data_IF_250699517174
#
_entry.id   IF_250699517174
#
_cell.length_a   1.000
_cell.length_b   1.000
_cell.length_c   1.000
_cell.angle_alpha   90.00
_cell.angle_beta   90.00
_cell.angle_gamma   90.00
#
_symmetry.space_group_name_H-M   'P 1'
#
loop_
_entity.id
_entity.type
_entity.pdbx_description
1 polymer ?
#
# COMPACT_ATOMS: atom_id res chain seq x y z
N UNK A 1 -24.29 1.44 81.36
CA UNK A 1 -24.79 1.76 79.60
C UNK A 1 -24.10 1.70 78.61
N UNK A 2 -23.73 0.69 78.46
CA UNK A 2 -24.23 0.54 76.66
C UNK A 2 -23.46 1.47 75.73
N UNK A 3 -22.78 0.77 74.38
CA UNK A 3 -23.23 -0.17 73.65
C UNK A 3 -21.86 -0.52 73.05
N UNK A 4 -21.78 -1.97 72.47
CA UNK A 4 -21.72 -2.93 71.36
C UNK A 4 -21.98 -1.73 70.04
N UNK A 5 -20.80 -2.31 69.29
CA UNK A 5 -21.54 -2.03 67.89
C UNK A 5 -19.77 -2.34 66.91
N UNK A 6 -19.68 -3.46 66.14
CA UNK A 6 -20.00 -4.20 65.35
C UNK A 6 -18.86 -3.89 64.36
N UNK A 7 -18.43 -4.98 63.93
CA UNK A 7 -17.00 -5.22 62.67
C UNK A 7 -17.77 -4.39 61.64
N UNK A 8 -16.94 -4.00 60.79
CA UNK A 8 -17.39 -4.29 59.32
C UNK A 8 -15.51 -4.09 58.63
N UNK A 9 -15.28 -5.34 57.83
CA UNK A 9 -13.62 -5.44 57.33
C UNK A 9 -14.69 -5.56 56.19
N UNK A 10 -14.20 -4.05 55.55
CA UNK A 10 -13.96 -3.98 53.88
C UNK A 10 -13.26 -4.51 52.95
N UNK A 11 -13.42 -5.69 52.12
CA UNK A 11 -12.76 -6.43 51.38
C UNK A 11 -12.71 -5.80 49.94
N UNK A 12 -11.34 -4.79 49.91
CA UNK A 12 -11.19 -4.63 48.47
C UNK A 12 -10.45 -5.28 47.52
N UNK A 13 -11.44 -5.86 46.87
CA UNK A 13 -11.19 -6.89 45.30
C UNK A 13 -11.26 -5.56 44.29
N UNK A 14 -10.13 -5.48 44.34
CA UNK A 14 -9.98 -4.23 42.37
C UNK A 14 -9.62 -5.64 41.94
N UNK A 15 -10.46 -6.21 40.54
CA UNK A 15 -10.62 -6.87 39.84
C UNK A 15 -9.59 -5.65 38.55
N UNK A 16 -8.75 -6.32 38.36
CA UNK A 16 -7.74 -5.76 36.79
C UNK A 16 -8.65 -6.73 36.13
N UNK A 17 -9.50 -6.15 34.98
CA UNK A 17 -10.00 -6.19 33.86
C UNK A 17 -8.90 -6.21 32.67
N UNK A 18 -8.12 -7.09 32.84
CA UNK A 18 -7.36 -7.03 31.40
C UNK A 18 -8.06 -6.85 30.52
N UNK A 19 -7.89 -5.90 29.49
CA UNK A 19 -8.55 -5.50 27.77
C UNK A 19 -7.87 -6.41 27.39
N UNK A 20 -8.50 -7.47 27.08
CA UNK A 20 -7.97 -8.69 25.71
C UNK A 20 -8.17 -7.39 24.35
N UNK A 21 -7.09 -7.07 24.34
CA UNK A 21 -6.62 -6.26 22.96
C UNK A 21 -6.80 -7.39 21.93
N UNK A 22 -7.53 -7.78 21.17
CA UNK A 22 -8.14 -8.39 19.96
C UNK A 22 -7.39 -7.86 18.77
N UNK A 23 -6.53 -8.64 18.48
CA UNK A 23 -5.63 -7.74 17.43
C UNK A 23 -6.50 -7.39 16.16
N UNK A 24 -6.78 -6.05 15.98
CA UNK A 24 -7.90 -5.69 15.05
C UNK A 24 -6.75 -6.18 13.38
N UNK A 25 -7.18 -7.00 12.56
CA UNK A 25 -6.08 -6.62 11.27
C UNK A 25 -6.03 -5.29 10.89
N UNK A 26 -4.71 -4.78 11.18
CA UNK A 26 -5.05 -3.54 10.78
C UNK A 26 -4.58 -2.73 9.25
N UNK A 27 -5.63 -2.17 8.86
CA UNK A 27 -6.16 -1.61 7.45
C UNK A 27 -4.79 -1.06 7.19
N UNK A 28 -4.11 -0.65 6.56
CA UNK A 28 -3.27 -0.35 6.38
C UNK A 28 -3.40 1.14 6.14
N UNK A 29 -3.00 2.08 7.30
CA UNK A 29 -3.52 3.79 7.74
C UNK A 29 -2.72 4.28 6.69
N UNK A 30 -4.12 4.87 6.35
CA UNK A 30 -4.18 6.27 4.60
C UNK A 30 -3.38 7.35 5.61
N UNK A 31 -2.62 8.17 4.03
CA UNK A 31 -2.06 9.33 4.80
C UNK A 31 -3.12 10.54 4.84
N UNK A 32 -2.79 10.91 6.08
CA UNK A 32 -3.76 12.11 6.50
C UNK A 32 -3.47 13.13 5.49
N UNK A 33 -4.88 13.73 5.72
CA UNK A 33 -5.41 14.69 4.42
C UNK A 33 -4.80 15.10 3.72
N UNK A 34 -5.05 13.46 2.96
CA UNK A 34 -4.39 13.17 1.49
C UNK A 34 -5.22 14.40 0.55
N UNK A 35 -4.30 15.35 -0.41
CA UNK A 35 -4.93 16.29 -1.34
C UNK A 35 -4.47 15.15 -2.88
N UNK A 36 -5.06 14.75 -3.26
CA UNK A 36 -5.06 14.36 -4.54
C UNK A 36 -4.63 14.84 -5.77
N UNK A 37 -5.01 16.18 -5.89
CA UNK A 37 -4.45 16.91 -6.63
C UNK A 37 -2.80 17.02 -6.94
N UNK A 38 -2.24 17.31 -5.63
CA UNK A 38 -0.48 16.82 -6.05
C UNK A 38 -0.07 15.34 -5.88
N UNK A 39 -1.28 14.43 -5.91
CA UNK A 39 -0.60 13.46 -6.34
C UNK A 39 -0.65 13.15 -7.68
N UNK A 40 -1.03 13.90 -8.55
CA UNK A 40 -1.00 13.89 -9.85
C UNK A 40 0.23 13.96 -10.53
N UNK A 41 0.43 13.24 -12.09
CA UNK A 41 1.61 13.66 -12.61
C UNK A 41 2.24 12.24 -12.55
N UNK A 42 3.35 12.45 -13.06
CA UNK A 42 4.63 11.22 -13.19
C UNK A 42 5.06 10.86 -11.66
N UNK A 43 4.96 9.13 -11.99
CA UNK A 43 5.81 8.50 -11.36
C UNK A 43 6.04 7.37 -11.02
N UNK A 44 7.41 6.91 -10.77
CA UNK A 44 8.27 5.75 -11.25
C UNK A 44 7.89 4.76 -10.17
N UNK A 45 7.57 3.44 -10.48
CA UNK A 45 6.98 1.48 -9.55
C UNK A 45 8.77 1.67 -9.58
N UNK A 46 9.49 1.57 -8.09
CA UNK A 46 10.86 1.87 -7.86
C UNK A 46 11.48 0.48 -6.86
N UNK A 47 10.01 0.36 -6.03
CA UNK A 47 10.05 -1.40 -5.27
C UNK A 47 8.54 -1.78 -5.31
N UNK A 48 8.74 -3.27 -5.23
CA UNK A 48 7.92 -3.82 -4.89
C UNK A 48 7.72 -4.96 -4.12
N UNK A 49 6.99 -5.56 -2.89
CA UNK A 49 6.55 -6.58 -1.70
C UNK A 49 5.11 -7.40 -2.49
N UNK A 50 4.95 -8.59 -2.27
CA UNK A 50 3.96 -9.25 -2.93
C UNK A 50 3.93 -10.60 -2.64
N UNK A 51 2.57 -11.21 -1.96
CA UNK A 51 2.82 -12.68 -1.98
C UNK A 51 2.19 -13.15 -2.90
N UNK A 52 2.06 -12.67 -4.14
CA UNK A 52 1.22 -13.61 -5.26
C UNK A 52 2.55 -14.49 -5.62
N UNK A 53 2.06 -15.81 -6.18
CA UNK A 53 2.75 -16.45 -6.90
C UNK A 53 3.44 -15.98 -8.67
N UNK A 54 2.78 -15.50 -9.02
CA UNK A 54 3.37 -15.05 -10.57
C UNK A 54 4.55 -13.89 -9.59
N UNK A 55 4.39 -13.21 -9.16
CA UNK A 55 5.26 -11.87 -8.76
C UNK A 55 6.09 -12.65 -8.26
N UNK A 56 6.26 -13.64 -7.31
CA UNK A 56 7.49 -14.13 -7.00
C UNK A 56 8.49 -15.02 -7.84
N UNK A 57 7.34 -15.62 -8.94
CA UNK A 57 8.23 -16.21 -9.65
C UNK A 57 8.94 -15.22 -10.54
N UNK A 58 8.36 -14.43 -10.85
CA UNK A 58 8.91 -12.93 -12.13
C UNK A 58 9.67 -12.22 -11.66
N UNK A 59 9.48 -12.11 -10.30
CA UNK A 59 10.37 -10.79 -9.71
C UNK A 59 11.95 -10.34 -10.12
N UNK A 60 12.46 -10.92 -10.71
CA UNK A 60 13.49 -11.12 -11.02
C UNK A 60 13.97 -10.48 -12.72
N UNK A 61 13.16 -10.49 -13.56
CA UNK A 61 12.81 -10.01 -14.40
C UNK A 61 12.00 -8.78 -15.01
N UNK A 62 11.34 -7.97 -13.61
CA UNK A 62 10.89 -6.96 -13.94
C UNK A 62 12.01 -6.13 -13.76
N UNK A 63 11.10 -4.76 -14.56
CA UNK A 63 11.66 -3.28 -14.66
C UNK A 63 11.06 -2.43 -14.06
N UNK A 64 11.56 -1.19 -13.49
CA UNK A 64 10.95 -0.39 -13.71
C UNK A 64 10.19 0.31 -14.32
N UNK A 65 8.85 1.02 -14.37
CA UNK A 65 7.78 1.12 -15.34
C UNK A 65 7.47 2.71 -14.69
N UNK A 66 6.81 3.62 -15.92
CA UNK A 66 6.81 4.53 -15.40
C UNK A 66 5.40 4.72 -15.62
N UNK A 67 4.64 5.79 -14.81
CA UNK A 67 3.60 5.58 -13.87
C UNK A 67 2.95 7.11 -14.65
N UNK A 68 2.20 7.56 -14.59
CA UNK A 68 1.30 8.56 -15.38
C UNK A 68 -0.27 8.29 -14.49
N UNK A 69 -0.10 9.43 -13.08
CA UNK A 69 -1.75 9.41 -12.64
C UNK A 69 -2.35 11.00 -13.10
N UNK A 70 -3.47 10.41 -13.99
CA UNK A 70 -4.59 11.79 -13.83
C UNK A 70 -5.64 11.28 -13.52
N UNK A 71 -6.49 12.34 -13.36
CA UNK A 71 -7.67 12.66 -12.80
C UNK A 71 -9.01 11.73 -13.67
N UNK A 72 -9.62 11.06 -13.34
CA UNK A 72 -10.72 10.59 -14.20
C UNK A 72 -12.05 11.14 -13.56
N UNK A 73 -13.12 11.54 -14.77
CA UNK A 73 -14.51 12.44 -14.70
C UNK A 73 -15.38 11.41 -13.76
N UNK A 74 -15.18 10.42 -13.57
CA UNK A 74 -15.94 9.93 -11.96
C UNK A 74 -15.65 10.12 -10.94
N UNK A 75 -14.27 11.16 -10.39
CA UNK A 75 -13.48 11.93 -9.26
C UNK A 75 -12.81 10.41 -8.89
N UNK A 76 -12.13 9.60 -9.85
CA UNK A 76 -10.98 8.72 -9.11
C UNK A 76 -9.88 8.71 -10.05
N UNK A 77 -8.62 8.10 -10.20
CA UNK A 77 -7.43 8.04 -11.20
C UNK A 77 -7.29 6.86 -12.40
N UNK A 78 -7.21 7.67 -13.03
CA UNK A 78 -6.54 7.36 -14.21
C UNK A 78 -5.00 6.76 -14.42
N UNK A 79 -4.83 5.46 -13.96
CA UNK A 79 -3.09 5.12 -13.67
C UNK A 79 -2.94 4.45 -15.27
N UNK A 80 -1.78 5.61 -15.94
CA UNK A 80 -0.86 4.70 -17.06
C UNK A 80 0.31 4.14 -16.81
N UNK A 81 0.21 2.96 -16.88
CA UNK A 81 1.65 2.46 -16.47
C UNK A 81 2.22 2.18 -18.20
N UNK A 82 3.34 2.67 -18.20
CA UNK A 82 4.48 2.17 -19.52
C UNK A 82 5.34 1.30 -18.70
N UNK A 83 5.74 0.07 -19.21
CA UNK A 83 6.60 -0.83 -19.14
C UNK A 83 7.16 -1.69 -20.33
N UNK A 84 8.62 -2.19 -19.94
CA UNK A 84 8.57 -3.25 -21.03
C UNK A 84 8.84 -4.64 -20.91
N UNK A 85 8.16 -5.10 -21.75
CA UNK A 85 7.91 -6.47 -22.23
C UNK A 85 8.35 -7.35 -23.46
N UNK A 86 9.36 -8.04 -23.35
CA UNK A 86 9.66 -8.82 -24.56
C UNK A 86 10.22 -7.85 -25.60
N UNK A 87 11.62 -6.94 -25.21
CA UNK A 87 11.89 -6.10 -25.55
C UNK A 87 10.77 -4.91 -26.60
N UNK A 88 9.63 -4.64 -26.34
CA UNK A 88 8.35 -3.46 -26.96
C UNK A 88 8.41 -3.11 -25.08
N UNK A 89 7.60 -1.71 -25.60
CA UNK A 89 7.55 -0.54 -24.88
C UNK A 89 5.59 -1.65 -25.24
N UNK A 90 4.76 -1.59 -23.39
CA UNK A 90 3.24 -1.78 -23.15
C UNK A 90 2.52 -0.54 -22.59
N UNK A 91 1.58 0.23 -23.26
CA UNK A 91 1.22 0.89 -21.98
C UNK A 91 -0.04 0.30 -21.50
N UNK A 92 0.18 0.28 -20.50
CA UNK A 92 -1.24 -0.08 -19.47
C UNK A 92 -2.30 0.77 -18.94
N UNK A 93 -3.55 1.26 -18.93
CA UNK A 93 -4.66 1.93 -17.93
C UNK A 93 -5.15 1.75 -16.89
N UNK A 94 -5.36 1.25 -15.84
CA UNK A 94 -6.13 1.03 -14.98
C UNK A 94 -6.93 2.18 -13.95
N UNK A 95 -8.45 2.11 -14.09
CA UNK A 95 -9.17 3.21 -13.84
C UNK A 95 -9.22 2.91 -11.88
N UNK A 96 -8.85 3.96 -11.18
CA UNK A 96 -8.68 3.62 -9.91
C UNK A 96 -9.94 4.53 -9.44
N UNK A 97 -10.93 3.55 -8.65
CA UNK A 97 -12.32 4.41 -8.75
C UNK A 97 -12.02 5.01 -7.15
N UNK A 98 -12.86 5.97 -6.34
CA UNK A 98 -13.39 5.95 -5.09
C UNK A 98 -13.82 4.91 -4.20
N UNK A 99 -12.88 4.36 -3.22
CA UNK A 99 -13.82 3.50 -3.23
C UNK A 99 -14.07 3.49 -0.92
N UNK A 100 -13.42 5.02 -0.53
CA UNK A 100 -13.59 5.33 0.73
C UNK A 100 -12.94 6.51 0.75
N UNK A 101 -12.46 6.64 2.01
CA UNK A 101 -11.70 8.10 2.23
C UNK A 101 -10.94 9.30 1.49
N UNK A 102 -10.23 10.02 1.29
CA UNK A 102 -9.14 10.26 0.49
C UNK A 102 -8.36 9.15 0.34
N UNK A 103 -7.43 8.86 -0.67
CA UNK A 103 -6.30 7.94 -0.59
C UNK A 103 -6.71 6.39 -0.89
N UNK A 104 -7.79 6.14 -0.69
CA UNK A 104 -8.49 4.70 -0.99
C UNK A 104 -9.56 4.63 -2.31
N UNK A 105 -8.75 3.58 -3.19
CA UNK A 105 -9.75 3.10 -4.15
C UNK A 105 -9.53 2.11 -4.92
N UNK A 106 -10.56 1.69 -5.33
CA UNK A 106 -10.38 0.26 -5.86
C UNK A 106 -10.67 -0.14 -7.50
N UNK A 107 -10.00 -0.85 -8.07
CA UNK A 107 -10.18 -1.48 -9.33
C UNK A 107 -10.00 -3.28 -9.34
N UNK A 108 -11.07 -3.25 -10.50
CA UNK A 108 -10.86 -4.15 -11.28
C UNK A 108 -9.77 -4.62 -12.04
N UNK A 109 -8.97 -5.69 -11.75
CA UNK A 109 -7.64 -5.95 -12.73
C UNK A 109 -8.10 -6.69 -13.71
N UNK A 110 -8.47 -6.91 -15.39
CA UNK A 110 -8.31 -7.43 -16.46
C UNK A 110 -8.01 -9.17 -16.12
N UNK A 111 -6.94 -9.29 -15.21
CA UNK A 111 -5.59 -10.61 -15.54
C UNK A 111 -6.29 -10.83 -14.38
N UNK A 112 -6.09 -10.43 -13.05
CA UNK A 112 -6.62 -10.73 -11.30
C UNK A 112 -7.77 -10.90 -10.99
N UNK A 113 -8.59 -11.67 -10.54
CA UNK A 113 -9.87 -11.84 -10.56
C UNK A 113 -10.53 -11.68 -9.24
N UNK A 114 -11.04 -10.46 -9.07
CA UNK A 114 -11.34 -9.45 -7.94
C UNK A 114 -11.55 -8.16 -7.98
N UNK A 115 -11.72 -7.46 -6.98
CA UNK A 115 -11.86 -6.30 -6.40
C UNK A 115 -10.64 -5.98 -5.90
N UNK A 116 -9.76 -5.05 -6.14
CA UNK A 116 -8.47 -5.02 -5.12
C UNK A 116 -8.84 -3.85 -4.91
N UNK A 117 -8.59 -3.20 -3.30
CA UNK A 117 -8.44 -2.00 -2.77
C UNK A 117 -6.85 -1.60 -3.04
N UNK A 118 -6.33 -0.11 -3.28
CA UNK A 118 -5.39 0.38 -3.13
C UNK A 118 -5.55 1.52 -2.27
N UNK A 119 -4.40 1.83 -1.12
CA UNK A 119 -4.54 2.56 -0.35
C UNK A 119 -3.36 3.57 0.10
N UNK A 120 -3.07 4.83 -0.10
CA UNK A 120 -2.19 5.84 -0.48
C UNK A 120 -1.38 5.72 1.00
N UNK A 121 -0.37 4.83 1.65
CA UNK A 121 -0.41 5.11 2.90
C UNK A 121 0.51 6.22 3.39
N UNK A 122 1.20 6.26 3.20
CA UNK A 122 2.26 7.66 2.91
C UNK A 122 2.38 8.20 1.42
N UNK A 123 3.08 9.13 1.42
CA UNK A 123 3.76 10.22 0.59
C UNK A 123 3.98 11.82 1.25
N UNK A 124 4.68 12.54 0.61
CA UNK A 124 5.54 13.60 0.63
C UNK A 124 4.96 13.90 -0.76
N UNK A 125 4.31 13.49 -1.79
CA UNK A 125 4.08 14.48 -2.85
C UNK A 125 4.85 14.46 -3.84
N UNK A 126 6.13 15.05 -3.44
CA UNK A 126 7.55 15.45 -4.48
C UNK A 126 8.49 14.51 -4.62
N UNK A 127 8.50 13.33 -3.41
CA UNK A 127 9.44 12.42 -3.81
C UNK A 127 9.41 11.32 -3.42
N UNK A 128 8.40 10.42 -2.82
CA UNK A 128 7.35 9.32 -2.57
C UNK A 128 6.13 8.86 -2.69
N UNK A 129 5.74 7.83 -2.49
CA UNK A 129 4.51 7.37 -2.14
C UNK A 129 4.84 5.70 -1.72
N UNK A 130 4.20 5.15 -0.90
CA UNK A 130 4.13 3.95 -0.87
C UNK A 130 2.48 3.84 -0.18
N UNK A 131 2.47 2.68 -1.25
CA UNK A 131 1.04 1.99 -1.27
C UNK A 131 0.95 0.89 -1.12
N UNK A 132 -0.43 0.46 -0.64
CA UNK A 132 -0.72 -0.82 -0.24
C UNK A 132 -1.73 -1.26 -0.99
N UNK A 133 -1.87 -2.77 -1.43
CA UNK A 133 -3.33 -3.15 -2.53
C UNK A 133 -3.79 -3.79 -1.57
N UNK A 134 -4.71 -4.39 -1.33
CA UNK A 134 -5.28 -6.08 -0.67
C UNK A 134 -6.20 -6.38 -1.56
N UNK A 135 -6.98 -7.55 -1.72
CA UNK A 135 -7.87 -8.06 -2.74
C UNK A 135 -8.74 -8.41 -1.33
N UNK A 136 -10.36 -8.70 -1.41
CA UNK A 136 -11.38 -8.35 -0.86
C UNK A 136 -11.84 -9.90 -1.52
N UNK A 137 -11.36 -11.30 -1.45
CA UNK A 137 -12.15 -12.14 -1.09
C UNK A 137 -12.63 -13.27 -0.10
N UNK A 138 -13.44 -13.40 -0.46
CA UNK A 138 -14.06 -14.59 1.03
C UNK A 138 -12.93 -15.64 1.22
N UNK A 139 -12.97 -16.57 1.69
CA UNK A 139 -11.67 -17.03 2.50
C UNK A 139 -10.93 -18.19 1.56
N UNK A 140 -10.22 -17.38 1.24
CA UNK A 140 -7.95 -17.95 0.61
C UNK A 140 -8.07 -17.36 -0.10
N UNK A 141 -6.22 -16.56 0.57
CA UNK A 141 -5.43 -16.17 0.02
C UNK A 141 -5.88 -14.47 -0.51
N UNK A 142 -5.92 -13.75 0.22
CA UNK A 142 -5.96 -12.08 0.13
C UNK A 142 -4.81 -11.89 -0.60
N UNK A 143 -4.40 -11.31 -1.73
CA UNK A 143 -3.41 -11.05 -2.57
C UNK A 143 -3.24 -9.53 -2.13
N UNK A 144 -1.91 -9.36 -1.54
CA UNK A 144 -1.34 -8.25 -1.32
C UNK A 144 -0.21 -7.91 -1.71
N UNK A 145 0.26 -6.64 -1.91
CA UNK A 145 1.23 -5.80 -2.68
C UNK A 145 1.34 -4.80 -1.64
N UNK A 146 2.80 -4.52 -1.52
CA UNK A 146 3.72 -2.97 -1.06
C UNK A 146 3.72 -2.37 -2.53
N UNK A 147 3.56 -1.33 -2.62
CA UNK A 147 4.42 -0.61 -3.77
C UNK A 147 4.92 0.71 -3.09
N UNK A 148 6.19 1.11 -4.14
CA UNK A 148 6.84 2.33 -3.89
C UNK A 148 7.10 3.32 -5.41
N UNK A 149 6.21 4.35 -4.90
CA UNK A 149 6.48 4.99 -6.34
C UNK A 149 7.51 5.93 -5.68
N UNK A 150 8.43 6.59 -6.86
CA UNK A 150 9.50 7.66 -6.57
C UNK A 150 9.10 8.57 -7.30
N UNK A 151 9.16 9.65 -7.64
CA UNK A 151 8.99 11.17 -8.17
C UNK A 151 10.54 10.76 -9.49
N UNK A 152 11.50 10.33 -8.82
CA UNK A 152 12.63 9.98 -9.72
C UNK A 152 13.06 8.55 -9.97
N UNK A 153 13.53 8.16 -11.56
CA UNK A 153 14.13 6.97 -11.38
C UNK A 153 15.00 5.96 -10.54
N UNK A 154 15.87 7.35 -9.56
CA UNK A 154 17.02 6.95 -8.60
C UNK A 154 16.06 7.26 -7.29
N UNK A 155 15.33 6.65 -6.62
CA UNK A 155 15.04 6.89 -5.23
C UNK A 155 16.47 6.78 -4.27
N UNK A 156 16.32 7.82 -3.44
CA UNK A 156 17.61 7.96 -2.17
C UNK A 156 17.56 6.24 -1.80
N UNK A 157 18.42 6.17 -0.67
CA UNK A 157 18.89 5.02 -0.45
C UNK A 157 17.50 5.50 1.56
N UNK A 158 17.70 6.53 1.59
CA UNK A 158 16.68 6.32 2.90
C UNK A 158 15.12 6.82 2.52
N UNK A 159 14.60 6.56 1.07
CA UNK A 159 13.34 6.00 0.64
C UNK A 159 13.03 4.99 0.41
N UNK A 160 14.10 3.95 -0.13
CA UNK A 160 14.31 2.23 -0.15
C UNK A 160 14.16 1.66 1.14
N UNK A 161 14.74 2.28 2.28
CA UNK A 161 14.82 1.94 3.57
C UNK A 161 13.18 2.03 4.50
N UNK A 162 12.83 2.96 4.28
CA UNK A 162 11.55 3.51 4.52
C UNK A 162 10.19 2.44 3.80
N UNK A 163 10.62 2.45 2.67
CA UNK A 163 9.43 1.06 2.12
C UNK A 163 10.06 0.05 2.53
N UNK A 164 11.28 -0.55 2.51
CA UNK A 164 11.71 -1.50 3.17
C UNK A 164 11.00 -1.68 4.34
N UNK A 165 11.26 -0.58 5.32
CA UNK A 165 10.25 -1.07 6.66
C UNK A 165 8.76 -1.13 6.79
N UNK A 166 8.77 -0.45 5.85
CA UNK A 166 7.14 -0.15 5.42
C UNK A 166 6.59 -2.09 5.15
N UNK A 167 7.36 -2.43 4.23
CA UNK A 167 6.71 -3.59 3.59
C UNK A 167 6.93 -4.74 4.83
N UNK A 168 7.78 -4.63 5.53
CA UNK A 168 7.98 -5.29 6.33
C UNK A 168 7.08 -5.37 7.87
N UNK A 169 7.01 -4.25 8.03
CA UNK A 169 5.52 -3.89 9.07
C UNK A 169 4.15 -4.56 8.26
N UNK A 170 4.39 -4.58 7.13
CA UNK A 170 3.17 -5.17 6.48
C UNK A 170 2.91 -6.57 6.05
N UNK A 171 4.19 -7.32 7.29
CA UNK A 171 4.38 -8.78 7.36
C UNK A 171 5.31 -9.13 5.76
N UNK A 172 5.51 -8.60 4.99
CA UNK A 172 6.94 -9.02 4.12
C UNK A 172 7.93 -9.56 4.38
N UNK A 173 8.65 -11.07 3.71
CA UNK A 173 9.67 -11.29 4.17
C UNK A 173 10.81 -10.42 3.17
N UNK A 174 12.18 -10.57 3.82
CA UNK A 174 13.17 -9.31 3.12
C UNK A 174 13.33 -10.00 1.29
N UNK A 175 13.01 -11.37 1.23
CA UNK A 175 13.07 -11.72 0.08
C UNK A 175 12.16 -11.46 -0.77
N UNK A 176 10.92 -11.40 -0.71
CA UNK A 176 9.86 -10.94 -1.41
C UNK A 176 9.53 -9.30 -1.52
N UNK A 177 10.89 -8.59 -0.81
CA UNK A 177 10.63 -7.08 -1.53
C UNK A 177 11.85 -6.80 -2.33
N UNK A 178 11.45 -6.55 -3.26
CA UNK A 178 12.44 -6.22 -4.72
C UNK A 178 12.71 -4.63 -5.18
N UNK A 179 13.34 -4.08 -5.57
CA UNK A 179 13.85 -2.57 -6.02
C UNK A 179 13.87 -2.95 -7.27
N UNK A 180 13.19 -2.42 -8.28
CA UNK A 180 13.35 -2.55 -9.47
C UNK A 180 14.61 -1.77 -10.31
N UNK A 181 15.23 -2.56 -11.33
CA UNK A 181 16.11 -2.13 -11.98
C UNK A 181 15.90 -0.91 -12.79
N UNK A 182 16.29 0.41 -13.21
CA UNK A 182 16.11 1.01 -13.64
C UNK A 182 16.25 0.63 -15.55
N UNK A 183 15.75 1.71 -16.12
CA UNK A 183 15.77 0.26 -17.92
C UNK A 183 15.55 2.47 -18.54
N UNK A 184 16.44 2.65 -19.20
CA UNK A 184 16.12 3.99 -20.35
C UNK A 184 15.02 3.83 -21.59
N UNK A 185 14.49 2.30 -21.72
CA UNK A 185 13.60 1.94 -22.48
C UNK A 185 11.93 2.17 -22.07
N UNK A 186 11.50 2.76 -23.02
CA UNK A 186 9.81 3.37 -22.26
C UNK A 186 9.75 4.45 -21.76
N UNK A 187 10.74 4.96 -21.08
CA UNK A 187 11.15 6.41 -19.94
C UNK A 187 10.58 7.80 -20.84
N UNK A 188 10.87 7.94 -22.41
CA UNK A 188 10.81 8.85 -22.85
C UNK A 188 9.19 9.76 -22.85
N UNK A 189 8.95 10.99 -22.55
CA UNK A 189 8.08 11.95 -23.20
C UNK A 189 7.84 11.84 -24.56
N UNK A 190 7.21 11.43 -24.94
CA UNK A 190 5.96 11.89 -26.20
C UNK A 190 5.71 13.20 -26.10
N UNK A 191 6.68 14.04 -26.11
CA UNK A 191 6.20 15.88 -25.87
C UNK A 191 5.49 15.98 -26.99
#
# INVERSE_FOLDING_TARGET
MAALNMLWTGLALLGILGVLQIPTQAQAALQPNFQEDKFLGLWFTSGLASNSSWFLEKKKALSMCKSVVAPAADGGLNLTSTFLRKDQCETRTLLLRPAGPPGCYSYTSPHWSGNHEVSVVETDYEAYALLYTESFRGPGQDFCMATLYSRTQAPKAEIKEKFATFAKAQGFTEDSIVFLPQTDKCMEENT
#
